data_IF_199437290902
#
_entry.id   IF_199437290902
#
_cell.length_a   1.000
_cell.length_b   1.000
_cell.length_c   1.000
_cell.angle_alpha   90.00
_cell.angle_beta   90.00
_cell.angle_gamma   90.00
#
_symmetry.space_group_name_H-M   'P 1'
#
loop_
_entity.id
_entity.type
_entity.pdbx_description
1 polymer ?
#
# COMPACT_ATOMS: atom_id res chain seq x y z
N UNK A 1 -6.56 26.71 0.72
CA UNK A 1 -5.31 25.46 0.36
C UNK A 1 -6.07 24.39 -0.76
N UNK A 2 -5.23 24.27 -2.01
CA UNK A 2 -5.24 23.46 -2.36
C UNK A 2 -5.46 21.58 -2.02
N UNK A 3 -6.35 21.38 -2.35
CA UNK A 3 -6.00 19.86 -2.09
C UNK A 3 -4.93 19.14 -2.65
N UNK A 4 -4.19 18.84 -2.02
CA UNK A 4 -3.23 17.86 -2.98
C UNK A 4 -3.64 16.75 -3.61
N UNK A 5 -3.66 16.67 -5.25
CA UNK A 5 -4.07 15.57 -6.02
C UNK A 5 -3.48 14.02 -6.14
N UNK A 6 -4.28 13.09 -5.25
CA UNK A 6 -3.40 12.03 -4.74
C UNK A 6 -3.90 11.03 -6.14
N UNK A 7 -2.20 10.39 -6.08
CA UNK A 7 -2.27 9.52 -7.76
C UNK A 7 -3.07 8.50 -7.35
N UNK A 8 -2.99 7.81 -6.29
CA UNK A 8 -3.78 6.34 -5.61
C UNK A 8 -4.56 6.54 -4.50
N UNK A 9 -5.10 5.51 -3.97
CA UNK A 9 -5.75 5.46 -2.88
C UNK A 9 -6.15 3.87 -2.60
N UNK A 10 -6.45 3.66 -0.72
CA UNK A 10 -6.79 2.68 -0.57
C UNK A 10 -7.57 2.39 0.72
N UNK A 11 -8.87 1.67 0.95
CA UNK A 11 -9.21 1.58 1.97
C UNK A 11 -8.90 0.55 3.34
N UNK A 12 -7.98 1.27 4.04
CA UNK A 12 -8.11 0.07 5.44
C UNK A 12 -9.48 0.17 6.33
N UNK A 13 -9.91 -0.83 6.17
CA UNK A 13 -11.06 -1.42 7.24
C UNK A 13 -10.20 -2.10 8.52
N UNK A 14 -10.34 -1.97 9.81
CA UNK A 14 -9.88 -2.02 11.01
C UNK A 14 -11.50 -2.86 12.00
N UNK A 15 -10.49 -3.09 12.93
CA UNK A 15 -11.74 -4.21 13.78
C UNK A 15 -12.74 -2.87 14.31
N UNK A 16 -13.76 -2.63 15.30
CA UNK A 16 -14.65 -1.94 15.99
C UNK A 16 -15.36 -1.10 14.67
N UNK A 17 -15.52 -1.58 13.59
CA UNK A 17 -16.27 -0.21 12.15
C UNK A 17 -15.21 0.93 11.69
N UNK A 18 -13.45 0.81 12.86
CA UNK A 18 -13.20 1.81 11.89
C UNK A 18 -12.32 1.61 10.26
N UNK A 19 -13.08 2.66 9.91
CA UNK A 19 -12.87 2.38 8.35
C UNK A 19 -11.89 4.27 8.04
N UNK A 20 -10.61 3.65 7.58
CA UNK A 20 -9.82 4.61 7.32
C UNK A 20 -9.12 4.61 5.74
N UNK A 21 -8.91 5.93 5.09
CA UNK A 21 -8.17 5.12 3.85
C UNK A 21 -6.88 6.21 3.94
N UNK A 22 -5.81 5.60 2.77
CA UNK A 22 -4.78 5.45 2.32
C UNK A 22 -4.37 6.69 1.50
N UNK A 23 -3.98 7.63 1.20
CA UNK A 23 -4.02 8.54 0.19
C UNK A 23 -2.63 8.51 0.11
N UNK A 24 -2.29 8.28 -1.81
CA UNK A 24 -0.43 8.14 -1.80
C UNK A 24 -0.14 9.84 -2.98
N UNK A 25 0.62 10.43 -2.39
CA UNK A 25 0.60 11.70 -3.17
C UNK A 25 2.15 11.85 -3.72
N UNK A 26 2.18 11.35 -5.23
CA UNK A 26 4.00 11.45 -5.86
C UNK A 26 4.20 12.92 -5.48
N UNK A 27 5.56 12.63 -5.65
CA UNK A 27 6.89 13.88 -5.69
C UNK A 27 6.33 14.74 -6.65
N UNK A 28 6.42 15.91 -6.27
CA UNK A 28 6.56 17.10 -7.35
C UNK A 28 7.71 18.16 -6.89
N UNK A 29 7.42 19.37 -7.72
CA UNK A 29 8.72 20.16 -7.80
C UNK A 29 9.16 20.39 -6.52
N UNK A 30 8.24 21.05 -5.55
CA UNK A 30 8.13 21.60 -4.57
C UNK A 30 7.60 20.67 -2.91
N UNK A 31 7.27 19.28 -3.00
CA UNK A 31 6.87 18.96 -1.98
C UNK A 31 7.55 16.80 -2.57
N UNK A 32 7.91 16.53 -1.29
CA UNK A 32 8.42 14.99 -1.40
C UNK A 32 7.22 13.96 -1.32
N UNK A 33 7.18 12.75 -2.05
CA UNK A 33 6.33 11.97 -1.84
C UNK A 33 5.91 11.54 -0.27
N UNK A 34 4.57 11.39 -0.24
CA UNK A 34 3.78 11.08 0.78
C UNK A 34 2.33 10.46 1.12
N UNK A 35 2.24 9.93 2.32
CA UNK A 35 1.73 9.16 2.52
C UNK A 35 0.05 9.99 3.14
N UNK A 36 -1.10 9.71 3.41
CA UNK A 36 -2.09 10.74 4.13
C UNK A 36 -2.65 9.37 4.37
N UNK A 37 -3.12 9.39 5.98
CA UNK A 37 -3.97 8.47 6.40
C UNK A 37 -5.78 9.37 6.22
N UNK A 38 -6.63 9.38 6.31
CA UNK A 38 -7.74 9.88 6.75
C UNK A 38 -8.84 9.18 7.58
N UNK A 39 -9.59 9.83 8.44
CA UNK A 39 -10.69 8.62 9.07
C UNK A 39 -11.77 8.95 8.04
N UNK A 40 -12.51 8.15 7.59
CA UNK A 40 -14.19 8.20 7.51
C UNK A 40 -14.90 8.37 8.46
N UNK A 41 -15.71 9.17 8.77
CA UNK A 41 -16.55 9.70 9.62
C UNK A 41 -17.82 8.34 8.49
N UNK A 42 -18.33 7.43 9.62
CA UNK A 42 -19.09 6.53 8.42
C UNK A 42 -20.87 7.21 8.97
N UNK A 43 -20.90 7.87 9.81
CA UNK A 43 -22.28 8.99 9.82
C UNK A 43 -22.80 9.69 8.60
N UNK A 44 -21.88 10.40 8.53
CA UNK A 44 -21.90 11.51 6.88
C UNK A 44 -21.38 10.81 5.56
N UNK A 45 -20.58 9.98 5.71
CA UNK A 45 -19.49 9.35 4.72
C UNK A 45 -18.86 10.12 4.65
N UNK A 46 -18.09 10.63 4.94
CA UNK A 46 -17.29 11.78 4.43
C UNK A 46 -15.75 11.68 4.98
N UNK A 47 -14.90 11.72 4.24
CA UNK A 47 -13.69 11.68 4.61
C UNK A 47 -13.36 12.93 5.43
N UNK A 48 -12.11 12.66 6.70
CA UNK A 48 -11.78 14.21 7.45
C UNK A 48 -11.27 14.60 6.25
N UNK A 49 -11.29 15.94 6.51
CA UNK A 49 -10.85 17.07 5.88
C UNK A 49 -9.07 17.31 6.10
N UNK A 50 -8.60 17.09 6.99
CA UNK A 50 -7.28 16.66 6.95
C UNK A 50 -6.91 15.13 7.40
N UNK A 51 -5.58 14.58 7.57
CA UNK A 51 -5.02 13.39 7.15
C UNK A 51 -4.42 13.33 8.71
N UNK A 52 -5.74 12.00 9.11
CA UNK A 52 -5.33 12.00 11.01
C UNK A 52 -3.43 11.39 11.07
N UNK A 53 -3.14 11.12 10.05
CA UNK A 53 -1.54 11.02 9.93
C UNK A 53 -0.86 11.07 8.46
N UNK A 54 0.21 11.72 8.78
CA UNK A 54 1.12 11.59 7.55
C UNK A 54 2.34 11.14 7.69
N UNK A 55 3.05 10.42 6.65
CA UNK A 55 4.35 9.37 6.32
C UNK A 55 4.83 9.84 4.83
N UNK A 56 6.23 10.95 5.19
CA UNK A 56 6.51 10.75 4.24
C UNK A 56 7.87 10.00 3.34
N UNK A 57 7.90 9.47 2.29
CA UNK A 57 8.85 8.10 1.44
C UNK A 57 9.83 8.96 1.06
N UNK A 58 10.89 8.39 1.24
CA UNK A 58 12.44 8.40 1.25
C UNK A 58 12.67 8.32 -0.64
N UNK A 59 13.64 9.33 -0.76
CA UNK A 59 13.81 8.93 -2.68
C UNK A 59 13.89 8.15 -3.08
N UNK A 60 14.72 7.30 -2.33
CA UNK A 60 15.33 5.82 -2.91
C UNK A 60 13.73 4.83 -3.04
N UNK A 61 12.49 5.49 -2.22
CA UNK A 61 11.33 4.45 -2.61
C UNK A 61 10.82 4.68 -3.82
N UNK A 62 10.74 5.48 -4.46
CA UNK A 62 10.04 6.19 -5.50
C UNK A 62 9.01 6.80 -5.23
N UNK A 63 7.64 6.59 -6.25
CA UNK A 63 6.75 7.29 -6.00
C UNK A 63 5.71 6.42 -5.72
N UNK A 64 4.52 6.53 -5.12
CA UNK A 64 3.35 5.85 -4.50
C UNK A 64 2.65 5.41 -5.85
N UNK A 65 2.40 4.31 -6.34
CA UNK A 65 1.29 3.92 -7.45
C UNK A 65 -0.07 3.63 -7.02
N UNK A 66 0.20 2.61 -5.77
CA UNK A 66 -1.19 1.60 -5.36
C UNK A 66 -1.10 1.18 -4.45
N UNK A 67 -2.20 0.42 -3.61
CA UNK A 67 -1.67 -0.08 -2.56
C UNK A 67 -2.84 -1.58 -2.11
N UNK A 68 -2.16 -2.53 -1.61
CA UNK A 68 -2.96 -3.60 -0.92
C UNK A 68 -2.89 -3.63 0.19
N UNK A 69 -4.00 -3.69 0.95
CA UNK A 69 -4.19 -3.80 2.61
C UNK A 69 -4.22 -4.91 2.84
N UNK A 70 -3.78 -5.24 3.95
CA UNK A 70 -3.65 -6.72 4.68
C UNK A 70 -5.30 -6.89 5.28
N UNK A 71 -6.08 -8.31 4.78
CA UNK A 71 -7.21 -8.13 5.71
C UNK A 71 -7.63 -7.85 7.42
N UNK A 72 -6.58 -8.06 8.08
CA UNK A 72 -6.38 -7.79 9.92
C UNK A 72 -6.27 -6.09 9.84
N UNK A 73 -5.74 -5.32 8.25
CA UNK A 73 -6.27 -3.65 8.75
C UNK A 73 -5.02 -3.10 9.45
N UNK A 74 -4.02 -3.58 10.14
CA UNK A 74 -2.88 -3.03 10.99
C UNK A 74 -1.85 -3.18 10.00
N UNK A 75 -1.55 -3.73 8.44
CA UNK A 75 -0.82 -3.46 7.91
C UNK A 75 -1.14 -2.93 6.40
N UNK A 76 -0.24 -2.70 5.19
CA UNK A 76 -0.71 -2.60 3.79
C UNK A 76 1.04 -1.78 3.17
N UNK A 77 0.59 -3.05 2.15
CA UNK A 77 1.87 -2.54 1.31
C UNK A 77 1.40 -1.65 -0.34
N UNK A 78 2.48 -0.51 -0.39
CA UNK A 78 2.40 0.31 -1.25
C UNK A 78 3.33 0.08 -2.13
N UNK A 79 2.97 -0.32 -3.64
CA UNK A 79 3.20 -0.44 -4.63
C UNK A 79 4.62 0.99 -4.75
N UNK A 80 5.67 1.14 -5.83
CA UNK A 80 5.93 2.08 -5.98
C UNK A 80 6.34 2.25 -7.33
N UNK A 81 7.25 2.96 -7.91
CA UNK A 81 8.08 3.22 -9.11
C UNK A 81 9.16 2.56 -9.12
N UNK A 82 10.07 2.23 -7.47
CA UNK A 82 11.01 1.68 -7.63
C UNK A 82 11.08 -0.38 -7.02
N UNK A 83 9.66 -0.23 -6.78
CA UNK A 83 9.61 -1.81 -5.95
C UNK A 83 8.19 -1.90 -4.84
N UNK A 84 8.17 -2.19 -3.85
CA UNK A 84 7.38 -2.16 -3.13
C UNK A 84 7.85 -1.79 -1.29
N UNK A 85 7.27 -1.31 -1.07
CA UNK A 85 7.12 -0.81 0.81
C UNK A 85 6.01 -1.09 2.00
N UNK A 86 6.22 -1.64 2.55
CA UNK A 86 5.26 -2.05 3.75
C UNK A 86 5.07 -1.29 5.14
N UNK A 87 4.08 -0.86 5.09
CA UNK A 87 3.87 -0.02 6.16
C UNK A 87 2.87 -0.73 7.28
N UNK A 88 3.23 -0.45 8.84
CA UNK A 88 2.49 -0.99 9.80
C UNK A 88 1.54 0.11 10.11
N UNK A 89 0.62 -0.17 10.54
CA UNK A 89 -0.65 1.04 11.10
C UNK A 89 -0.86 0.60 12.42
N UNK A 90 0.06 1.53 13.34
CA UNK A 90 -0.50 1.08 15.13
C UNK A 90 -1.07 2.06 15.19
N UNK A 91 -1.97 1.61 16.66
CA UNK A 91 -3.57 2.73 17.05
C UNK A 91 -3.00 2.20 18.31
N UNK A 92 -2.29 2.86 19.43
CA UNK A 92 -1.79 3.03 20.83
C UNK A 92 -2.36 4.59 21.32
N UNK A 93 -2.89 4.49 21.84
CA UNK A 93 -3.96 5.37 22.95
C UNK A 93 -4.65 6.45 21.98
N UNK A 94 -5.14 5.97 20.81
CA UNK A 94 -5.90 6.98 19.83
C UNK A 94 -4.56 7.71 18.61
N UNK A 95 -3.73 7.39 19.09
CA UNK A 95 -2.26 7.59 17.65
C UNK A 95 -2.36 7.14 17.20
N UNK A 96 -2.56 7.24 15.53
CA UNK A 96 -1.92 6.23 14.82
C UNK A 96 -0.69 7.03 14.56
N UNK A 97 0.07 5.64 14.46
CA UNK A 97 1.54 6.07 13.49
C UNK A 97 1.89 4.78 12.46
N UNK A 98 2.38 5.26 11.55
CA UNK A 98 3.04 4.46 10.24
C UNK A 98 4.52 3.81 10.37
N UNK A 99 4.54 3.13 10.69
CA UNK A 99 6.36 2.33 10.79
C UNK A 99 6.10 1.90 9.11
N UNK A 100 6.88 2.41 8.43
CA UNK A 100 7.83 1.32 7.18
C UNK A 100 8.60 0.58 7.87
N UNK A 101 8.89 -0.68 6.97
CA UNK A 101 9.26 -1.64 7.08
C UNK A 101 9.81 -2.00 5.52
N UNK A 102 10.77 -2.81 5.58
CA UNK A 102 11.35 -3.29 4.44
C UNK A 102 10.60 -4.27 3.96
N UNK A 103 10.84 -5.12 2.67
CA UNK A 103 10.46 -6.33 2.59
C UNK A 103 11.34 -6.75 1.26
N UNK A 104 12.57 -7.24 1.87
CA UNK A 104 13.35 -8.13 1.43
C UNK A 104 13.29 -8.09 -0.14
N UNK A 105 12.15 -9.51 -0.61
CA UNK A 105 12.45 -9.94 -2.01
C UNK A 105 11.60 -8.71 -2.83
N UNK A 106 11.03 -7.95 -2.48
CA UNK A 106 10.62 -7.21 -3.38
C UNK A 106 11.04 -5.53 -3.31
N UNK A 107 11.84 -5.30 -3.13
CA UNK A 107 12.78 -4.25 -3.02
C UNK A 107 13.88 -4.29 -4.59
N UNK A 108 13.92 -3.21 -5.25
CA UNK A 108 14.33 -2.92 -6.62
C UNK A 108 13.90 -3.89 -7.41
N UNK A 109 12.33 -4.32 -7.64
CA UNK A 109 12.01 -5.48 -8.31
C UNK A 109 11.09 -4.82 -9.63
N UNK A 110 11.64 -3.25 -9.60
CA UNK A 110 10.61 -2.14 -10.59
C UNK A 110 9.15 -1.99 -9.73
N UNK A 111 8.69 -1.38 -11.39
CA UNK A 111 6.64 -0.96 -11.05
C UNK A 111 6.23 -2.37 -10.52
N UNK A 112 5.51 -2.46 -9.78
CA UNK A 112 4.41 -3.48 -9.71
C UNK A 112 3.14 -2.90 -9.69
N UNK A 113 2.49 -3.89 -10.99
CA UNK A 113 0.98 -2.98 -11.43
C UNK A 113 -0.30 -3.02 -10.97
N UNK A 114 -0.45 -4.85 -10.47
CA UNK A 114 -1.04 -5.07 -9.37
C UNK A 114 -0.80 -5.41 -8.07
N UNK A 115 -1.25 -5.21 -6.67
CA UNK A 115 -0.66 -5.76 -5.72
C UNK A 115 -2.36 -6.74 -5.31
N UNK A 116 -1.94 -7.82 -4.22
CA UNK A 116 -3.45 -8.43 -3.49
C UNK A 116 -3.42 -9.37 -2.36
N UNK A 117 -3.62 -9.07 -1.09
CA UNK A 117 -3.12 -10.02 -0.20
C UNK A 117 -4.35 -10.95 -0.59
N UNK A 118 -4.38 -12.29 0.27
CA UNK A 118 -5.41 -13.07 0.27
C UNK A 118 -6.51 -13.10 0.94
N UNK A 119 -7.66 -13.96 0.91
CA UNK A 119 -8.62 -13.29 1.82
C UNK A 119 -8.59 -13.92 3.56
N UNK A 120 -7.93 -14.75 3.09
CA UNK A 120 -7.31 -15.12 4.77
C UNK A 120 -6.10 -14.08 5.48
N UNK A 121 -5.53 -13.53 4.28
CA UNK A 121 -4.32 -12.55 4.86
C UNK A 121 -2.80 -13.69 4.95
N UNK A 122 -2.97 -14.90 4.15
CA UNK A 122 -2.01 -15.72 4.16
C UNK A 122 -0.91 -15.65 2.80
N UNK A 123 -1.47 -15.11 2.32
CA UNK A 123 -0.45 -14.63 1.23
C UNK A 123 -0.63 -13.19 0.45
N UNK A 124 0.67 -13.16 -0.34
CA UNK A 124 0.79 -11.69 -1.22
C UNK A 124 1.29 -11.99 -2.49
N UNK A 125 0.36 -11.34 -3.60
CA UNK A 125 0.73 -11.29 -5.00
C UNK A 125 0.84 -9.94 -5.48
N UNK A 126 2.16 -10.15 -6.01
CA UNK A 126 2.38 -8.96 -7.10
C UNK A 126 2.37 -9.12 -8.77
N UNK A 127 2.23 -8.35 -9.50
CA UNK A 127 2.17 -8.44 -11.04
C UNK A 127 3.26 -7.30 -11.67
N UNK A 128 4.57 -7.60 -11.88
CA UNK A 128 4.76 -6.35 -12.53
C UNK A 128 4.76 -5.87 -13.91
N UNK A 129 5.06 -4.73 -14.48
CA UNK A 129 4.92 -3.93 -15.66
C UNK A 129 5.69 -5.27 -16.13
N UNK A 130 7.23 -5.75 -16.14
CA UNK A 130 7.59 -6.67 -16.79
C UNK A 130 7.09 -8.21 -17.04
N UNK A 131 5.91 -8.32 -16.41
CA UNK A 131 4.93 -9.27 -17.01
C UNK A 131 5.37 -10.42 -15.79
N UNK A 132 6.42 -10.28 -15.01
CA UNK A 132 6.35 -10.90 -13.43
C UNK A 132 5.38 -11.02 -12.18
N UNK A 133 4.94 -12.59 -12.27
CA UNK A 133 3.82 -12.97 -11.11
C UNK A 133 4.97 -13.02 -10.24
N UNK A 134 4.32 -12.95 -9.14
CA UNK A 134 5.24 -13.62 -7.61
C UNK A 134 3.98 -13.55 -6.53
N UNK A 135 4.08 -14.89 -6.09
CA UNK A 135 3.28 -15.04 -4.46
C UNK A 135 4.36 -15.53 -3.77
N UNK A 136 4.05 -14.38 -2.46
CA UNK A 136 4.77 -15.02 -1.05
C UNK A 136 3.69 -15.10 -0.22
N UNK A 137 4.30 -16.15 0.63
CA UNK A 137 3.68 -16.72 2.35
C UNK A 137 3.76 -15.53 2.67
N UNK A 138 2.57 -14.93 3.60
CA UNK A 138 2.81 -13.57 4.45
C UNK A 138 2.02 -14.64 5.78
N UNK A 139 3.20 -13.69 7.01
CA UNK A 139 4.82 -12.52 6.87
C UNK A 139 5.24 -13.15 6.63
N UNK A 140 5.82 -14.27 6.42
CA UNK A 140 7.46 -15.05 6.32
C UNK A 140 7.97 -14.41 4.92
N UNK A 141 7.23 -13.88 4.22
CA UNK A 141 7.83 -12.79 2.82
C UNK A 141 8.09 -14.20 1.74
N UNK A 142 8.64 -16.02 2.05
CA UNK A 142 8.65 -16.92 1.86
C UNK A 142 7.85 -16.89 0.24
N UNK A 143 8.48 -17.21 -0.97
CA UNK A 143 8.54 -17.12 -2.07
C UNK A 143 7.80 -18.77 -2.42
N UNK A 144 6.11 -18.40 -2.75
CA UNK A 144 5.32 -19.53 -3.23
C UNK A 144 5.57 -19.58 -4.84
N UNK A 145 5.59 -18.70 -5.52
CA UNK A 145 5.83 -18.85 -6.66
C UNK A 145 6.54 -17.36 -7.27
N UNK A 146 7.36 -17.82 -8.02
CA UNK A 146 8.28 -16.25 -9.20
C UNK A 146 8.05 -17.01 -10.37
N UNK A 147 7.35 -16.53 -11.26
CA UNK A 147 6.91 -16.65 -12.23
C UNK A 147 7.62 -15.70 -12.93
N UNK A 148 8.77 -15.58 -14.39
CA UNK A 148 8.98 -14.89 -15.23
C UNK A 148 8.11 -14.72 -16.19
N UNK A 149 7.74 -13.57 -16.75
CA UNK A 149 7.08 -13.53 -18.29
C UNK A 149 5.86 -14.19 -18.36
N UNK A 150 5.04 -14.60 -17.21
CA UNK A 150 4.68 -15.08 -16.70
C UNK A 150 2.33 -14.60 -17.64
N UNK A 151 2.84 -12.90 -18.28
CA UNK A 151 2.32 -12.32 -19.16
C UNK A 151 3.63 -11.29 -19.83
N UNK A 152 2.93 -10.10 -21.20
CA UNK A 152 3.46 -9.21 -21.34
C UNK A 152 3.14 -8.09 -20.23
N UNK A 153 2.23 -7.88 -19.18
CA UNK A 153 1.93 -7.01 -18.23
C UNK A 153 0.52 -7.34 -17.58
N UNK A 154 0.75 -7.36 -15.97
CA UNK A 154 -0.34 -7.58 -15.24
C UNK A 154 -1.47 -6.00 -15.12
N UNK A 155 -2.64 -5.80 -15.15
CA UNK A 155 -3.27 -5.03 -14.95
C UNK A 155 -4.23 -4.67 -13.39
N UNK A 156 -4.41 -5.98 -12.88
CA UNK A 156 -5.49 -6.64 -11.81
C UNK A 156 -5.32 -7.54 -11.21
N UNK A 157 -5.27 -7.97 -10.54
CA UNK A 157 -5.07 -9.66 -9.71
C UNK A 157 -6.01 -9.77 -8.21
N UNK A 158 -6.53 -10.98 -7.84
CA UNK A 158 -7.33 -11.06 -6.64
C UNK A 158 -6.66 -12.14 -6.32
N UNK A 159 -6.52 -12.88 -5.19
CA UNK A 159 -6.63 -13.95 -4.68
C UNK A 159 -7.18 -14.07 -3.74
N UNK A 160 -8.30 -15.90 -3.79
CA UNK A 160 -8.73 -16.09 -2.88
C UNK A 160 -7.95 -16.71 -1.08
#
# INVERSE_FOLDING_TARGET
MERAKGSCASWIRRPENKVLAVVGQPRSKTSPALLGVYALDTKTALLSPDPVLTCEMEEEDGNPVGFAVHPGGEEFVCATTKGCKLFELNDQDFIYKLVPKVVPPLQSIGLQKCLAFSTDGSKFATGGEDGHLRILEWPGLKVVLDEPRAHKSFRDMDIR
#
